data_IF_802014844286
#
_entry.id   IF_802014844286
#
_cell.length_a   1.000
_cell.length_b   1.000
_cell.length_c   1.000
_cell.angle_alpha   90.00
_cell.angle_beta   90.00
_cell.angle_gamma   90.00
#
_symmetry.space_group_name_H-M   'P 1'
#
loop_
_entity.id
_entity.type
_entity.pdbx_description
1 polymer ?
#
# COMPACT_ATOMS: atom_id res chain seq x y z
N UNK A 1 22.58 -28.61 -25.14
CA UNK A 1 23.31 -29.67 -24.79
C UNK A 1 24.56 -28.86 -23.95
N UNK A 2 25.03 -27.99 -24.69
CA UNK A 2 26.32 -27.15 -24.06
C UNK A 2 25.81 -26.49 -22.42
N UNK A 3 24.47 -25.73 -22.60
CA UNK A 3 23.96 -24.64 -21.61
C UNK A 3 23.88 -25.92 -20.21
N UNK A 4 23.25 -27.31 -20.35
CA UNK A 4 22.98 -28.35 -18.89
C UNK A 4 24.47 -28.95 -18.84
N UNK A 5 24.96 -28.65 -19.57
CA UNK A 5 26.48 -29.51 -19.37
C UNK A 5 27.18 -28.22 -18.44
N UNK A 6 27.21 -26.83 -18.88
CA UNK A 6 27.97 -26.06 -17.74
C UNK A 6 27.26 -25.60 -16.14
N UNK A 7 25.76 -25.69 -16.33
CA UNK A 7 25.02 -26.07 -15.08
C UNK A 7 25.84 -26.81 -14.21
N UNK A 8 25.60 -28.10 -14.79
CA UNK A 8 26.31 -29.11 -14.09
C UNK A 8 28.07 -28.77 -13.30
N UNK A 9 28.54 -28.19 -14.37
CA UNK A 9 29.91 -27.52 -14.32
C UNK A 9 30.12 -26.71 -12.99
N UNK A 10 29.29 -25.83 -13.13
CA UNK A 10 29.11 -24.45 -11.85
C UNK A 10 28.76 -25.10 -10.93
N UNK A 11 27.79 -26.01 -10.52
CA UNK A 11 27.06 -26.59 -9.40
C UNK A 11 28.65 -27.41 -8.78
N UNK A 12 29.17 -28.53 -9.45
CA UNK A 12 30.47 -28.71 -9.12
C UNK A 12 31.48 -27.82 -8.38
N UNK A 13 31.46 -26.96 -9.38
CA UNK A 13 32.29 -25.93 -9.27
C UNK A 13 32.36 -24.92 -7.62
N UNK A 14 31.04 -24.71 -7.81
CA UNK A 14 31.06 -24.55 -6.70
C UNK A 14 30.63 -24.88 -4.92
N UNK A 15 30.79 -26.15 -5.37
CA UNK A 15 30.73 -26.94 -4.07
C UNK A 15 32.24 -27.32 -3.81
N UNK A 16 33.26 -27.66 -4.94
CA UNK A 16 34.46 -28.08 -4.74
C UNK A 16 35.26 -26.49 -3.94
N UNK A 17 34.84 -25.41 -4.65
CA UNK A 17 35.35 -24.19 -3.80
C UNK A 17 34.37 -23.84 -2.31
N UNK A 18 34.16 -24.68 -1.71
CA UNK A 18 33.26 -24.80 -0.74
C UNK A 18 32.26 -23.40 -0.36
N UNK A 19 32.07 -22.91 -1.85
CA UNK A 19 31.08 -21.96 -1.86
C UNK A 19 29.60 -22.61 -1.40
N UNK A 20 28.85 -23.43 -1.34
CA UNK A 20 27.82 -24.74 -0.66
C UNK A 20 28.81 -25.41 0.00
N UNK A 21 27.80 -25.04 1.21
CA UNK A 21 28.63 -26.14 2.25
C UNK A 21 27.14 -26.84 3.15
N UNK A 22 27.44 -27.84 3.66
CA UNK A 22 26.10 -28.49 4.19
C UNK A 22 26.29 -29.26 5.97
N UNK A 23 25.80 -29.04 6.44
CA UNK A 23 25.69 -29.16 8.00
C UNK A 23 24.66 -28.02 8.26
N UNK A 24 24.79 -28.01 10.10
CA UNK A 24 24.01 -26.89 10.86
C UNK A 24 24.15 -25.75 10.88
N UNK A 25 23.82 -24.57 10.26
CA UNK A 25 24.18 -23.59 10.18
C UNK A 25 22.73 -22.22 10.47
N UNK A 26 23.29 -21.37 11.32
CA UNK A 26 22.08 -20.60 11.89
C UNK A 26 22.56 -18.86 11.13
N UNK A 27 21.13 -18.77 10.52
CA UNK A 27 20.63 -17.98 9.80
C UNK A 27 20.71 -16.07 10.88
N UNK A 28 20.94 -15.34 10.10
CA UNK A 28 20.31 -14.17 10.81
C UNK A 28 19.31 -13.75 11.34
N UNK A 29 18.25 -14.49 11.36
CA UNK A 29 16.56 -14.66 11.69
C UNK A 29 16.60 -15.50 12.65
N UNK A 30 17.77 -16.21 13.23
CA UNK A 30 18.09 -17.49 14.18
C UNK A 30 17.72 -18.58 13.67
N UNK A 31 16.97 -18.85 12.40
CA UNK A 31 16.68 -19.76 12.38
C UNK A 31 17.35 -21.05 11.48
N UNK A 32 17.61 -22.19 12.24
CA UNK A 32 19.00 -23.21 11.77
C UNK A 32 18.76 -23.35 10.30
N UNK A 33 19.47 -23.20 9.37
CA UNK A 33 19.41 -24.50 8.06
C UNK A 33 20.39 -25.06 7.92
N UNK A 34 20.20 -26.20 6.90
CA UNK A 34 20.90 -28.00 6.93
C UNK A 34 22.16 -26.86 5.44
N UNK A 35 22.40 -26.09 5.05
CA UNK A 35 22.66 -25.49 3.91
C UNK A 35 23.09 -24.12 4.26
N UNK A 36 24.63 -23.58 3.77
CA UNK A 36 24.98 -22.55 3.60
C UNK A 36 25.82 -22.48 2.51
N UNK A 37 25.38 -20.72 2.15
CA UNK A 37 26.10 -20.32 0.83
C UNK A 37 27.09 -19.10 1.25
N UNK A 38 27.93 -19.23 0.42
CA UNK A 38 29.32 -17.74 0.17
C UNK A 38 29.68 -17.97 -1.23
N UNK A 39 28.83 -16.95 -1.66
CA UNK A 39 29.48 -16.69 -3.19
C UNK A 39 30.57 -15.47 -2.78
N UNK A 40 30.66 -15.23 -2.13
CA UNK A 40 31.52 -14.43 -1.99
C UNK A 40 33.36 -14.90 -1.98
N UNK A 41 33.65 -16.18 -1.98
CA UNK A 41 34.68 -17.15 -1.96
C UNK A 41 35.41 -17.00 -3.92
N UNK A 42 34.17 -16.76 -4.42
CA UNK A 42 34.33 -17.20 -5.79
C UNK A 42 35.12 -16.12 -7.12
N UNK A 43 35.48 -15.09 -6.13
CA UNK A 43 36.78 -13.83 -6.33
C UNK A 43 38.22 -14.26 -6.44
N UNK A 44 37.91 -15.50 -5.85
CA UNK A 44 39.64 -16.40 -5.78
C UNK A 44 39.52 -17.18 -6.90
N UNK A 45 38.40 -17.74 -7.31
CA UNK A 45 38.25 -18.51 -8.68
C UNK A 45 37.97 -18.19 -9.86
N UNK A 46 39.30 -17.29 -10.90
CA UNK A 46 38.53 -16.50 -11.84
C UNK A 46 38.46 -17.79 -13.21
N UNK A 47 38.53 -19.27 -13.03
CA UNK A 47 37.31 -20.26 -14.06
C UNK A 47 36.09 -20.24 -13.42
N UNK A 48 35.62 -20.19 -12.10
CA UNK A 48 34.16 -20.03 -11.88
C UNK A 48 33.47 -19.20 -12.03
N UNK A 49 34.57 -17.29 -12.33
CA UNK A 49 34.01 -16.49 -12.33
C UNK A 49 33.42 -16.32 -13.86
N UNK A 50 34.74 -17.24 -14.67
CA UNK A 50 34.34 -16.49 -16.21
C UNK A 50 33.23 -17.72 -16.36
N UNK A 51 33.07 -18.49 -16.10
CA UNK A 51 31.95 -20.03 -15.81
C UNK A 51 30.29 -19.31 -15.47
N UNK A 52 30.78 -18.44 -14.57
CA UNK A 52 28.90 -17.68 -14.24
C UNK A 52 28.66 -16.20 -15.29
N UNK A 53 29.59 -15.77 -15.66
CA UNK A 53 29.63 -14.76 -16.68
C UNK A 53 29.07 -15.41 -17.89
N UNK A 54 30.14 -16.80 -18.27
CA UNK A 54 29.36 -17.15 -19.81
C UNK A 54 28.03 -17.71 -19.65
N UNK A 55 27.55 -18.01 -18.35
CA UNK A 55 26.17 -19.04 -18.56
C UNK A 55 25.14 -17.68 -18.38
N UNK A 56 25.68 -16.05 -17.66
CA UNK A 56 24.73 -15.09 -17.71
C UNK A 56 24.64 -14.11 -19.07
N UNK A 57 25.69 -14.28 -19.46
CA UNK A 57 25.41 -14.05 -21.01
C UNK A 57 24.53 -14.96 -22.46
N UNK A 58 25.11 -16.21 -21.97
CA UNK A 58 23.85 -17.15 -22.99
C UNK A 58 22.69 -17.26 -22.23
N UNK A 59 22.61 -16.45 -21.26
CA UNK A 59 21.22 -16.80 -20.34
C UNK A 59 20.47 -15.43 -20.52
N UNK A 60 21.11 -14.41 -20.49
CA UNK A 60 20.62 -12.96 -20.68
C UNK A 60 20.37 -12.25 -22.13
N UNK A 61 21.08 -12.24 -23.46
CA UNK A 61 21.10 -11.81 -24.45
C UNK A 61 19.90 -12.16 -25.58
N UNK A 62 19.56 -13.38 -25.24
CA UNK A 62 18.61 -13.85 -26.78
C UNK A 62 17.67 -12.73 -26.79
N UNK A 63 17.11 -12.15 -25.14
CA UNK A 63 15.67 -11.94 -24.98
C UNK A 63 15.59 -10.54 -24.45
N UNK A 64 16.57 -10.02 -23.22
CA UNK A 64 16.68 -8.95 -22.63
C UNK A 64 17.27 -7.60 -23.29
N UNK A 65 16.34 -6.67 -23.86
CA UNK A 65 16.45 -5.34 -23.63
C UNK A 65 16.97 -4.78 -22.99
N UNK A 66 18.28 -4.03 -22.56
CA UNK A 66 18.82 -3.18 -21.39
C UNK A 66 19.68 -2.10 -22.01
N UNK A 67 20.28 -1.28 -20.95
CA UNK A 67 20.91 -0.36 -21.21
C UNK A 67 22.22 -0.59 -20.72
N UNK A 68 22.16 -0.48 -19.17
CA UNK A 68 22.53 -0.86 -18.20
C UNK A 68 22.49 -1.93 -17.18
N UNK A 69 24.42 -2.77 -16.80
CA UNK A 69 23.76 -3.55 -15.46
C UNK A 69 24.22 -3.33 -14.05
N UNK A 70 23.76 -3.53 -13.54
CA UNK A 70 24.31 -2.98 -11.99
C UNK A 70 23.71 -4.20 -11.09
N UNK A 71 25.00 -4.82 -10.74
CA UNK A 71 24.84 -5.49 -9.78
C UNK A 71 24.55 -5.46 -8.15
N UNK A 72 24.08 -6.02 -7.08
CA UNK A 72 23.22 -5.97 -6.08
C UNK A 72 24.85 -6.28 -4.93
N UNK A 73 25.22 -5.00 -4.08
CA UNK A 73 26.56 -5.26 -3.54
C UNK A 73 26.28 -6.05 -2.07
N UNK A 74 27.38 -6.77 -1.91
CA UNK A 74 28.86 -6.57 -2.95
C UNK A 74 29.29 -7.81 -3.20
N UNK A 75 28.76 -8.92 -3.42
CA UNK A 75 29.07 -9.91 -3.78
C UNK A 75 28.81 -10.02 -5.53
N UNK A 76 27.95 -9.70 -5.66
CA UNK A 76 27.13 -9.77 -7.41
C UNK A 76 28.31 -8.09 -8.33
N UNK A 77 28.75 -7.55 -7.52
CA UNK A 77 29.31 -6.34 -8.20
C UNK A 77 30.91 -6.88 -9.02
N UNK A 78 31.54 -7.97 -8.43
CA UNK A 78 32.56 -8.31 -9.53
C UNK A 78 31.48 -9.30 -11.09
N UNK A 79 30.80 -9.57 -10.17
CA UNK A 79 30.32 -10.58 -11.27
C UNK A 79 29.47 -9.38 -12.57
N UNK A 80 28.78 -8.83 -12.18
CA UNK A 80 27.90 -7.55 -13.51
C UNK A 80 29.19 -6.86 -13.51
N UNK A 81 30.43 -6.39 -13.31
CA UNK A 81 31.76 -6.12 -14.04
C UNK A 81 32.10 -7.00 -15.16
N UNK A 82 32.66 -8.28 -14.65
CA UNK A 82 32.52 -8.87 -15.96
C UNK A 82 31.47 -8.81 -16.92
N UNK A 83 30.58 -9.39 -16.71
CA UNK A 83 29.58 -9.51 -17.50
C UNK A 83 29.02 -8.02 -18.60
N UNK A 84 29.37 -6.74 -17.63
CA UNK A 84 29.04 -5.60 -18.46
C UNK A 84 30.34 -5.41 -19.78
N UNK A 85 31.31 -6.27 -19.59
CA UNK A 85 32.32 -6.19 -20.66
C UNK A 85 32.08 -6.80 -21.40
N UNK A 86 31.71 -8.29 -21.31
CA UNK A 86 31.27 -8.89 -21.96
C UNK A 86 29.95 -8.48 -22.88
N UNK A 87 28.87 -8.12 -22.62
CA UNK A 87 28.12 -7.76 -23.37
C UNK A 87 28.29 -6.24 -24.06
N UNK A 88 29.48 -5.84 -23.52
CA UNK A 88 29.56 -4.43 -24.24
C UNK A 88 28.36 -2.94 -23.94
N UNK A 89 28.38 -3.23 -22.41
CA UNK A 89 26.97 -2.45 -21.72
C UNK A 89 27.96 -1.84 -20.33
N UNK A 90 27.19 -0.59 -20.30
CA UNK A 90 27.94 0.14 -19.26
C UNK A 90 27.59 -0.31 -17.74
N UNK A 91 27.73 -0.17 -16.65
CA UNK A 91 27.68 -1.01 -14.92
C UNK A 91 27.23 0.52 -14.45
N UNK A 92 26.25 0.48 -13.96
CA UNK A 92 26.00 1.18 -12.99
C UNK A 92 26.20 0.41 -11.32
N UNK A 93 26.57 1.34 -10.51
CA UNK A 93 27.28 0.37 -8.98
C UNK A 93 26.51 1.53 -8.19
N UNK A 94 25.23 0.82 -7.37
CA UNK A 94 24.33 0.96 -6.27
C UNK A 94 25.45 1.09 -4.62
N UNK A 95 25.53 1.54 -4.34
CA UNK A 95 26.44 2.22 -2.71
C UNK A 95 25.53 1.33 -1.86
N UNK A 96 25.88 0.89 -0.86
CA UNK A 96 25.27 -0.06 0.64
C UNK A 96 24.68 1.41 1.21
N UNK A 97 25.86 1.75 0.72
CA UNK A 97 25.82 3.33 2.59
C UNK A 97 25.94 4.53 0.99
N UNK A 98 25.21 6.07 1.90
CA UNK A 98 25.38 6.94 0.83
C UNK A 98 26.54 7.53 1.20
N UNK A 99 27.73 8.52 0.39
CA UNK A 99 28.45 8.77 1.04
C UNK A 99 27.87 10.15 2.50
N UNK A 100 28.99 10.56 3.26
CA UNK A 100 28.81 11.47 4.28
C UNK A 100 29.22 12.91 3.75
N UNK A 101 29.82 13.17 2.76
CA UNK A 101 30.51 14.04 2.01
C UNK A 101 30.33 13.93 0.48
N UNK A 102 30.27 15.30 -0.31
CA UNK A 102 30.40 15.29 -1.63
C UNK A 102 29.00 15.17 -2.06
N UNK A 103 28.70 14.76 -3.58
CA UNK A 103 27.20 14.51 -4.28
C UNK A 103 25.94 13.73 -3.32
N UNK A 104 26.46 13.01 -2.37
CA UNK A 104 25.43 12.11 -1.79
C UNK A 104 24.74 11.36 -2.83
N UNK A 105 25.10 10.82 -3.52
CA UNK A 105 24.53 9.65 -4.60
C UNK A 105 24.62 8.34 -3.89
N UNK A 106 23.37 7.62 -4.47
CA UNK A 106 23.69 6.40 -4.20
C UNK A 106 24.06 5.15 -5.60
N UNK A 107 23.87 5.94 -6.57
CA UNK A 107 24.10 5.07 -7.81
C UNK A 107 24.91 6.36 -8.57
N UNK A 108 26.45 5.35 -8.34
CA UNK A 108 27.56 5.61 -9.67
C UNK A 108 27.29 5.34 -11.01
N UNK A 109 27.52 6.46 -11.87
CA UNK A 109 27.88 5.68 -13.41
C UNK A 109 26.58 6.84 -14.24
N UNK A 110 27.29 6.61 -15.21
CA UNK A 110 25.81 7.94 -16.37
C UNK A 110 24.96 7.42 -16.75
N UNK A 111 24.01 7.44 -16.46
CA UNK A 111 22.20 7.36 -17.16
C UNK A 111 21.77 8.71 -17.39
N UNK A 112 20.71 8.04 -18.43
CA UNK A 112 19.33 9.48 -18.08
C UNK A 112 18.04 8.45 -17.87
N UNK A 113 17.32 9.61 -17.37
CA UNK A 113 15.81 9.07 -16.77
C UNK A 113 15.17 8.22 -18.00
N UNK A 114 14.17 7.07 -17.81
CA UNK A 114 14.03 6.44 -18.79
C UNK A 114 14.70 4.98 -19.28
N UNK A 115 15.84 4.81 -18.91
CA UNK A 115 16.69 3.97 -19.55
C UNK A 115 16.72 2.80 -18.50
N UNK A 116 17.04 1.54 -18.85
CA UNK A 116 16.81 0.07 -18.52
C UNK A 116 18.17 -0.07 -18.26
N UNK A 117 17.88 -0.85 -16.75
CA UNK A 117 18.86 -1.45 -15.71
C UNK A 117 19.07 -2.65 -15.36
N UNK A 118 19.25 -3.56 -16.18
CA UNK A 118 19.05 -4.75 -15.61
C UNK A 118 19.91 -5.58 -14.68
N UNK A 119 19.49 -6.25 -13.18
CA UNK A 119 19.97 -6.23 -12.16
C UNK A 119 20.34 -7.79 -11.80
N UNK A 120 21.90 -7.56 -11.43
CA UNK A 120 22.51 -8.97 -10.97
C UNK A 120 22.20 -9.34 -9.57
N UNK A 121 22.36 -10.45 -9.32
CA UNK A 121 22.61 -10.42 -8.06
C UNK A 121 23.13 -12.04 -7.60
N UNK A 122 23.89 -12.98 -6.84
CA UNK A 122 24.37 -13.73 -6.38
C UNK A 122 23.67 -14.87 -5.48
N UNK A 123 22.48 -15.04 -5.27
CA UNK A 123 21.62 -15.33 -3.80
C UNK A 123 19.89 -14.62 -3.66
N UNK A 124 19.00 -15.31 -4.09
CA UNK A 124 17.74 -14.85 -3.29
C UNK A 124 16.65 -15.72 -2.39
N UNK A 125 16.77 -15.43 -1.52
CA UNK A 125 15.78 -15.80 -0.78
C UNK A 125 14.78 -15.19 -0.34
N UNK A 126 14.44 -13.66 -0.01
CA UNK A 126 13.34 -12.99 0.44
C UNK A 126 13.14 -12.29 -0.86
N UNK A 127 14.40 -11.95 -1.68
CA UNK A 127 14.16 -10.95 -3.26
C UNK A 127 14.48 -9.34 -2.29
N UNK A 128 14.87 -9.12 -0.81
CA UNK A 128 14.85 -7.52 -0.46
C UNK A 128 16.05 -7.25 -0.75
N UNK A 129 17.18 -7.49 -1.41
CA UNK A 129 18.53 -6.69 -1.20
C UNK A 129 18.30 -6.56 -3.31
N UNK A 130 17.93 -7.28 -3.92
CA UNK A 130 17.28 -6.81 -5.53
C UNK A 130 16.27 -5.43 -4.99
N UNK A 131 15.22 -5.48 -4.08
CA UNK A 131 14.60 -4.53 -4.20
C UNK A 131 14.66 -3.41 -3.59
N UNK A 132 15.64 -3.68 -2.52
CA UNK A 132 16.47 -1.87 -2.42
C UNK A 132 16.88 -1.51 -3.68
N UNK A 133 17.65 -2.42 -4.30
CA UNK A 133 18.52 -1.90 -5.23
C UNK A 133 17.50 -1.54 -6.50
N UNK A 134 16.19 -2.13 -7.00
CA UNK A 134 15.16 -1.86 -7.88
C UNK A 134 14.71 -0.37 -7.46
N UNK A 135 14.90 0.07 -5.66
CA UNK A 135 14.06 0.80 -5.35
C UNK A 135 14.53 2.51 -5.53
N UNK A 136 16.07 1.98 -5.38
CA UNK A 136 16.92 2.88 -5.16
C UNK A 136 17.20 3.57 -7.08
N UNK A 137 17.11 2.36 -7.70
CA UNK A 137 17.41 3.06 -9.12
C UNK A 137 15.97 3.97 -9.80
N UNK A 138 14.97 3.13 -9.22
CA UNK A 138 13.41 3.65 -9.68
C UNK A 138 13.32 5.27 -9.43
N UNK A 139 14.15 5.21 -7.93
CA UNK A 139 14.29 7.13 -7.49
C UNK A 139 14.87 7.87 -8.38
N UNK A 140 15.87 7.54 -9.10
CA UNK A 140 16.89 8.21 -10.40
C UNK A 140 15.98 8.08 -11.52
N UNK A 141 14.71 7.68 -11.68
CA UNK A 141 14.49 7.18 -12.94
C UNK A 141 14.55 6.65 -13.89
N UNK A 142 14.97 5.80 -13.44
CA UNK A 142 15.72 4.27 -14.21
C UNK A 142 14.99 2.89 -14.01
N UNK A 143 14.35 2.35 -15.76
CA UNK A 143 13.58 1.01 -15.19
C UNK A 143 14.33 0.34 -15.11
N UNK A 144 14.09 -0.87 -13.85
CA UNK A 144 14.60 -1.68 -13.10
C UNK A 144 13.66 -2.94 -13.13
N UNK A 145 13.05 -3.54 -13.79
CA UNK A 145 12.18 -4.58 -13.96
C UNK A 145 12.41 -5.97 -14.38
N UNK A 146 13.74 -6.26 -14.55
CA UNK A 146 14.24 -7.18 -14.54
C UNK A 146 15.76 -7.47 -13.82
N UNK A 147 15.81 -8.97 -12.91
CA UNK A 147 16.88 -9.21 -12.67
C UNK A 147 17.27 -10.84 -12.44
N UNK A 148 18.68 -10.69 -12.48
CA UNK A 148 19.25 -12.49 -12.82
C UNK A 148 19.93 -12.69 -11.87
N UNK A 149 19.30 -13.92 -11.22
CA UNK A 149 19.85 -13.88 -10.32
C UNK A 149 21.09 -15.36 -10.51
N UNK A 150 22.47 -15.78 -9.59
CA UNK A 150 22.88 -17.00 -10.05
C UNK A 150 22.20 -18.15 -9.16
N UNK A 151 22.03 -17.86 -8.14
CA UNK A 151 21.16 -19.32 -7.03
C UNK A 151 19.54 -18.80 -6.30
N UNK A 152 18.41 -19.26 -7.25
CA UNK A 152 17.07 -18.98 -6.51
C UNK A 152 17.06 -20.31 -5.40
N UNK A 153 17.05 -19.44 -4.36
CA UNK A 153 16.83 -20.58 -3.06
C UNK A 153 15.27 -21.59 -2.66
N UNK A 154 14.92 -21.06 -3.44
CA UNK A 154 12.86 -21.23 -3.51
C UNK A 154 12.60 -20.79 -2.28
N UNK A 155 12.73 -19.78 -1.26
CA UNK A 155 11.94 -19.69 -0.16
C UNK A 155 10.97 -18.80 -0.34
N UNK A 156 10.53 -17.86 -1.15
CA UNK A 156 9.42 -16.66 -1.92
C UNK A 156 10.15 -15.21 -2.39
N UNK A 157 11.25 -15.63 -2.45
CA UNK A 157 12.10 -14.34 -3.19
C UNK A 157 11.69 -14.32 -4.84
N UNK A 158 11.24 -15.35 -5.85
CA UNK A 158 10.78 -14.89 -6.80
C UNK A 158 9.44 -14.14 -6.94
N UNK A 159 8.47 -14.82 -6.31
CA UNK A 159 7.15 -14.25 -5.74
C UNK A 159 7.20 -12.87 -5.17
N UNK A 160 8.26 -12.50 -4.43
CA UNK A 160 8.47 -11.12 -3.45
C UNK A 160 8.96 -10.29 -4.98
N UNK A 161 9.45 -10.59 -5.98
CA UNK A 161 9.77 -9.84 -7.01
C UNK A 161 9.00 -9.83 -8.03
N UNK A 162 8.12 -10.64 -8.46
CA UNK A 162 7.03 -10.34 -9.47
C UNK A 162 5.93 -9.67 -8.94
N UNK A 163 5.71 -10.11 -7.60
CA UNK A 163 5.04 -9.11 -7.05
C UNK A 163 5.18 -7.61 -6.94
N UNK A 164 6.44 -7.18 -7.38
CA UNK A 164 7.05 -5.97 -7.61
C UNK A 164 7.32 -4.90 -8.92
N UNK A 165 6.50 -5.50 -9.62
CA UNK A 165 7.30 -5.62 -11.16
C UNK A 165 8.76 -6.19 -11.48
N UNK A 166 8.75 -6.75 -10.71
CA UNK A 166 10.82 -7.30 -10.96
C UNK A 166 10.63 -8.91 -11.63
N UNK A 167 10.34 -9.22 -12.78
CA UNK A 167 10.98 -10.01 -13.65
C UNK A 167 11.73 -10.66 -13.21
N UNK A 168 12.52 -11.88 -12.31
CA UNK A 168 13.38 -12.50 -12.16
C UNK A 168 13.21 -14.30 -12.79
N UNK A 169 15.06 -13.76 -13.11
CA UNK A 169 15.53 -15.11 -14.04
C UNK A 169 16.45 -15.86 -12.86
N UNK A 170 16.56 -17.19 -12.94
CA UNK A 170 17.94 -17.80 -11.83
C UNK A 170 18.42 -18.95 -13.10
N UNK A 171 19.61 -18.75 -12.88
CA UNK A 171 20.58 -19.63 -13.44
C UNK A 171 20.67 -21.12 -12.87
N UNK A 172 20.21 -21.18 -11.50
CA UNK A 172 20.27 -22.40 -10.53
C UNK A 172 19.09 -22.44 -9.80
N UNK A 173 18.38 -23.66 -9.41
CA UNK A 173 17.58 -23.17 -8.30
C UNK A 173 18.32 -24.17 -7.12
N UNK A 174 17.94 -23.61 -5.99
CA UNK A 174 18.33 -25.33 -4.73
C UNK A 174 17.57 -26.23 -5.27
N UNK A 175 16.83 -26.50 -5.91
CA UNK A 175 16.31 -28.00 -6.02
C UNK A 175 17.09 -28.35 -7.26
N UNK A 176 17.75 -27.79 -8.39
CA UNK A 176 18.05 -28.28 -9.35
C UNK A 176 19.81 -28.23 -8.92
N UNK A 177 20.49 -27.72 -7.82
CA UNK A 177 21.30 -27.77 -7.11
C UNK A 177 21.81 -28.90 -6.42
N UNK A 178 20.63 -29.32 -5.14
CA UNK A 178 20.73 -30.74 -4.92
C UNK A 178 20.51 -31.77 -5.48
N UNK A 179 19.77 -31.80 -6.99
CA UNK A 179 19.86 -32.85 -8.09
C UNK A 179 21.21 -33.12 -8.33
N UNK A 180 21.93 -32.28 -8.93
CA UNK A 180 23.08 -32.68 -9.05
C UNK A 180 23.99 -33.18 -9.02
N UNK A 181 24.15 -32.34 -7.66
CA UNK A 181 25.16 -32.97 -6.06
C UNK A 181 24.94 -34.03 -5.89
N UNK A 182 23.23 -34.45 -6.01
CA UNK A 182 23.33 -36.25 -5.57
C UNK A 182 23.52 -37.25 -6.74
N UNK A 183 23.59 -36.70 -8.03
CA UNK A 183 23.97 -37.11 -9.17
C UNK A 183 25.10 -37.84 -9.44
N UNK A 184 26.18 -36.34 -8.71
CA UNK A 184 27.66 -36.34 -8.56
C UNK A 184 28.07 -36.98 -7.71
N UNK A 185 27.51 -38.03 -6.60
CA UNK A 185 27.67 -38.22 -5.38
C UNK A 185 28.61 -37.26 -4.92
N UNK A 186 28.00 -36.31 -4.51
CA UNK A 186 29.19 -34.50 -3.67
C UNK A 186 28.13 -34.93 -2.62
N UNK A 187 27.14 -35.68 -2.35
CA UNK A 187 26.04 -35.48 -1.06
C UNK A 187 24.87 -36.40 -1.04
N UNK A 188 24.56 -37.14 0.25
CA UNK A 188 24.12 -38.27 0.17
C UNK A 188 22.36 -37.87 0.03
N UNK A 189 21.62 -39.46 -0.11
CA UNK A 189 19.92 -38.92 -0.57
C UNK A 189 19.36 -38.33 1.19
N UNK A 190 20.16 -38.57 2.42
CA UNK A 190 19.69 -37.88 3.73
C UNK A 190 20.26 -36.26 3.67
N UNK A 191 21.04 -36.04 3.44
CA UNK A 191 21.55 -34.51 2.98
C UNK A 191 20.59 -33.65 2.19
N UNK A 192 20.64 -34.33 1.18
CA UNK A 192 19.50 -33.74 0.10
C UNK A 192 17.58 -34.10 1.03
N UNK A 193 17.52 -34.69 1.71
CA UNK A 193 15.86 -34.81 2.12
C UNK A 193 16.05 -33.90 2.94
N UNK A 194 17.18 -33.51 3.93
CA UNK A 194 17.11 -32.66 4.76
C UNK A 194 16.88 -31.03 4.80
N UNK A 195 17.61 -30.94 3.23
CA UNK A 195 17.39 -29.69 2.53
C UNK A 195 15.92 -29.52 1.74
N UNK A 196 15.26 -30.63 1.64
CA UNK A 196 14.26 -30.65 0.75
C UNK A 196 13.22 -30.28 1.86
N UNK A 197 12.95 -30.21 2.93
CA UNK A 197 12.43 -30.32 4.18
C UNK A 197 12.25 -28.80 4.69
N UNK A 198 13.84 -28.25 5.01
CA UNK A 198 13.93 -26.90 5.21
C UNK A 198 12.94 -26.42 4.21
N UNK A 199 13.19 -26.06 2.93
CA UNK A 199 12.62 -25.40 2.15
C UNK A 199 11.02 -25.45 1.50
N UNK A 200 10.31 -26.75 2.17
CA UNK A 200 9.27 -26.79 1.95
C UNK A 200 8.35 -26.09 3.45
N UNK A 201 9.45 -25.92 4.67
CA UNK A 201 8.98 -25.76 5.91
C UNK A 201 9.34 -23.94 6.28
N UNK A 202 10.89 -23.47 5.78
CA UNK A 202 11.01 -22.53 6.47
C UNK A 202 10.85 -21.69 4.54
N UNK A 203 9.93 -20.37 4.35
CA UNK A 203 9.46 -18.97 3.31
C UNK A 203 10.22 -18.04 4.45
N UNK A 204 10.59 -16.93 3.18
CA UNK A 204 11.37 -16.23 3.57
C UNK A 204 9.73 -14.80 3.54
N UNK A 205 10.01 -14.09 4.50
CA UNK A 205 8.86 -13.22 4.87
C UNK A 205 8.34 -11.97 3.31
N UNK A 206 6.88 -12.21 3.14
CA UNK A 206 6.74 -11.72 2.32
C UNK A 206 6.87 -10.05 1.88
N UNK A 207 7.94 -9.27 0.98
CA UNK A 207 8.03 -8.48 0.93
C UNK A 207 7.07 -7.83 -0.43
N UNK A 208 5.70 -8.18 -0.64
CA UNK A 208 5.00 -7.86 -1.74
C UNK A 208 4.78 -5.99 -1.39
N UNK A 209 4.59 -5.18 -2.99
CA UNK A 209 4.66 -4.12 -2.75
C UNK A 209 3.73 -3.54 -1.74
N UNK A 210 4.51 -2.52 -0.87
CA UNK A 210 3.36 -1.25 -0.49
C UNK A 210 2.89 -0.28 -1.56
N UNK A 211 1.49 -1.42 -2.14
CA UNK A 211 0.27 -0.65 -2.62
C UNK A 211 0.57 0.92 -2.08
N UNK A 212 0.98 2.01 -2.43
CA UNK A 212 0.42 3.09 -2.27
C UNK A 212 -0.91 3.55 -2.61
N UNK A 213 -1.74 3.13 -1.16
CA UNK A 213 -3.41 4.17 -1.84
C UNK A 213 -3.19 5.66 -2.19
N UNK A 214 -2.43 6.58 -2.20
CA UNK A 214 -2.30 8.02 -2.33
C UNK A 214 -1.98 8.13 -3.60
N UNK A 215 -1.13 6.91 -4.60
CA UNK A 215 -0.90 7.54 -5.91
C UNK A 215 -2.17 6.54 -6.80
N UNK A 216 -3.11 5.85 -6.16
CA UNK A 216 -4.35 5.33 -6.95
C UNK A 216 -5.30 6.32 -7.37
N UNK A 217 -5.84 5.65 -8.46
CA UNK A 217 -7.01 6.46 -8.66
C UNK A 217 -8.69 5.64 -7.81
N UNK A 218 -9.92 6.82 -7.79
CA UNK A 218 -11.21 6.16 -7.20
C UNK A 218 -11.28 5.06 -7.52
N UNK A 219 -11.75 4.67 -8.68
CA UNK A 219 -11.53 3.39 -9.70
C UNK A 219 -11.18 2.16 -9.66
N UNK A 220 -10.13 2.36 -9.31
CA UNK A 220 -8.89 1.24 -9.08
C UNK A 220 -9.23 0.66 -7.71
N UNK A 221 -9.24 1.94 -6.67
CA UNK A 221 -9.54 1.68 -5.00
C UNK A 221 -10.88 1.02 -5.08
N UNK A 222 -11.98 1.28 -5.75
CA UNK A 222 -13.08 0.94 -5.78
C UNK A 222 -12.90 -0.78 -6.06
N UNK A 223 -12.02 -1.27 -7.40
CA UNK A 223 -12.19 -2.44 -7.57
C UNK A 223 -11.51 -3.19 -6.01
N UNK A 224 -10.35 -2.26 -5.17
CA UNK A 224 -9.76 -3.03 -4.26
C UNK A 224 -10.62 -3.06 -2.68
N UNK A 225 -11.35 -2.18 -2.85
CA UNK A 225 -12.37 -2.43 -1.76
C UNK A 225 -13.63 -3.56 -1.84
N UNK A 226 -13.94 -4.10 0.07
CA UNK A 226 -14.46 -5.14 0.08
C UNK A 226 -16.20 -4.69 0.49
N UNK A 227 -16.15 -3.66 1.30
CA UNK A 227 -17.46 -2.80 1.31
C UNK A 227 -18.11 -2.16 0.32
N UNK A 228 -19.31 -2.67 0.21
CA UNK A 228 -20.10 -1.99 -0.91
C UNK A 228 -20.08 -0.75 -0.54
N UNK A 229 -20.62 -0.01 0.17
CA UNK A 229 -20.64 2.27 0.36
C UNK A 229 -19.24 2.45 0.01
N UNK A 230 -18.35 1.74 0.44
CA UNK A 230 -16.92 2.39 -0.05
C UNK A 230 -16.51 2.52 -1.46
N UNK A 231 -17.21 1.23 -2.39
CA UNK A 231 -17.16 1.00 -3.81
C UNK A 231 -18.14 2.22 -4.72
N UNK A 232 -18.90 2.20 -3.61
CA UNK A 232 -20.13 3.08 -4.15
C UNK A 232 -19.60 4.56 -4.27
N UNK A 233 -19.21 5.19 -2.79
CA UNK A 233 -18.76 6.35 -2.29
C UNK A 233 -17.53 6.82 -3.73
N UNK A 234 -16.56 5.92 -3.92
CA UNK A 234 -15.20 5.48 -4.90
C UNK A 234 -15.90 6.62 -6.38
N UNK A 235 -17.05 5.46 -6.97
CA UNK A 235 -17.42 5.31 -8.20
C UNK A 235 -17.89 7.23 -8.19
N UNK A 236 -19.23 7.68 -7.07
CA UNK A 236 -19.73 8.67 -6.88
C UNK A 236 -18.53 9.69 -7.06
N UNK A 237 -17.44 9.76 -6.49
CA UNK A 237 -16.12 10.56 -6.37
C UNK A 237 -15.67 9.98 -7.90
N UNK A 238 -15.63 9.70 -8.66
CA UNK A 238 -15.37 9.24 -10.15
C UNK A 238 -15.62 10.08 -10.70
N UNK A 239 -17.25 9.42 -10.71
CA UNK A 239 -18.17 10.60 -11.62
C UNK A 239 -18.55 11.58 -11.93
N UNK A 240 -18.60 12.08 -10.60
CA UNK A 240 -19.18 13.54 -10.12
C UNK A 240 -17.70 14.54 -10.23
N UNK A 241 -16.51 13.75 -9.92
CA UNK A 241 -15.21 14.79 -9.78
C UNK A 241 -15.23 15.11 -8.72
N UNK A 242 -15.48 14.78 -7.27
CA UNK A 242 -15.69 15.17 -6.21
C UNK A 242 -15.69 14.30 -5.16
N UNK A 243 -14.83 15.10 -4.27
CA UNK A 243 -14.05 14.51 -2.92
C UNK A 243 -14.29 14.91 -2.00
N UNK A 244 -15.81 16.13 -2.09
CA UNK A 244 -15.97 17.12 -1.05
C UNK A 244 -17.26 16.24 -0.39
N UNK A 245 -17.06 16.41 1.18
CA UNK A 245 -18.40 15.48 2.01
C UNK A 245 -18.69 16.98 2.78
N UNK A 246 -20.08 17.85 2.58
CA UNK A 246 -20.65 18.69 3.43
C UNK A 246 -21.40 18.35 4.49
N UNK A 247 -20.77 19.03 5.47
CA UNK A 247 -21.35 18.63 7.46
C UNK A 247 -22.52 19.72 7.22
N UNK A 248 -24.05 19.25 7.23
CA UNK A 248 -25.00 20.45 7.34
C UNK A 248 -26.05 19.90 8.57
N UNK A 249 -24.55 20.41 9.55
CA UNK A 249 -24.65 21.27 11.28
C UNK A 249 -25.84 22.84 11.06
N UNK A 250 -27.23 21.96 10.64
CA UNK A 250 -28.19 22.68 11.32
C UNK A 250 -29.60 22.45 11.95
N UNK A 251 -29.96 23.18 12.70
CA UNK A 251 -31.23 22.09 13.49
C UNK A 251 -32.51 22.50 13.13
N UNK A 252 -32.85 22.98 11.61
CA UNK A 252 -34.17 22.85 11.09
C UNK A 252 -33.71 21.94 9.45
N UNK A 253 -35.00 21.39 9.47
CA UNK A 253 -34.72 20.21 9.01
C UNK A 253 -34.94 20.71 6.96
N UNK A 254 -36.05 22.00 7.01
CA UNK A 254 -36.21 22.64 6.11
C UNK A 254 -35.21 23.53 5.42
N UNK A 255 -34.03 24.21 6.18
CA UNK A 255 -32.61 24.47 6.18
C UNK A 255 -32.00 23.37 5.35
N UNK A 256 -31.75 22.30 6.08
CA UNK A 256 -30.88 21.47 5.39
C UNK A 256 -31.53 21.03 4.09
N UNK A 257 -33.00 20.78 3.99
CA UNK A 257 -33.13 20.37 2.54
C UNK A 257 -32.92 21.10 1.46
N UNK A 258 -33.18 22.69 1.47
CA UNK A 258 -32.89 23.53 0.90
C UNK A 258 -31.52 23.87 0.71
N UNK A 259 -30.53 23.51 1.50
CA UNK A 259 -28.62 23.76 1.11
C UNK A 259 -28.81 22.70 0.24
N UNK A 260 -29.40 20.99 0.78
CA UNK A 260 -28.92 20.19 -0.16
C UNK A 260 -29.23 20.51 -1.70
N UNK A 261 -30.91 20.98 -2.37
CA UNK A 261 -31.02 21.78 -3.07
C UNK A 261 -30.10 22.21 -4.03
N UNK A 262 -29.84 23.21 -3.66
CA UNK A 262 -28.01 23.66 -3.92
C UNK A 262 -27.03 23.15 -4.18
N UNK A 263 -26.27 22.51 -3.23
CA UNK A 263 -25.22 21.57 -3.22
C UNK A 263 -24.74 20.49 -3.19
N UNK A 264 -26.25 19.90 -3.45
CA UNK A 264 -26.23 18.33 -3.98
C UNK A 264 -25.53 17.57 -4.86
N UNK A 265 -25.43 18.55 -6.25
CA UNK A 265 -24.71 18.19 -7.45
C UNK A 265 -23.23 18.33 -7.28
N UNK A 266 -22.52 18.89 -6.28
CA UNK A 266 -21.53 19.35 -6.12
C UNK A 266 -20.77 18.37 -5.02
N UNK A 267 -21.12 17.41 -3.96
CA UNK A 267 -20.68 16.56 -2.71
C UNK A 267 -20.69 15.31 -3.30
N UNK A 268 -20.13 14.37 -2.54
CA UNK A 268 -20.09 12.74 -2.88
C UNK A 268 -20.85 12.17 -1.89
N UNK A 269 -20.53 13.18 -0.25
CA UNK A 269 -21.15 12.46 0.71
C UNK A 269 -22.13 13.62 1.40
N UNK A 270 -23.10 13.66 2.37
CA UNK A 270 -23.41 14.37 3.07
C UNK A 270 -23.50 13.90 4.42
N UNK A 271 -22.71 14.55 5.37
CA UNK A 271 -22.92 14.32 6.90
C UNK A 271 -23.88 15.00 7.89
N UNK A 272 -24.79 14.00 8.26
CA UNK A 272 -25.90 14.95 9.11
C UNK A 272 -25.86 14.61 10.96
N UNK A 273 -25.73 15.45 11.92
CA UNK A 273 -26.32 15.20 13.14
C UNK A 273 -27.53 15.87 13.22
N UNK A 274 -28.21 13.93 13.36
CA UNK A 274 -29.87 14.16 12.90
C UNK A 274 -30.61 14.26 14.62
N UNK A 275 -29.54 14.05 15.66
CA UNK A 275 -29.99 14.99 17.11
C UNK A 275 -30.20 16.01 17.65
N UNK A 276 -29.38 17.02 16.31
CA UNK A 276 -29.42 18.34 16.59
C UNK A 276 -30.63 19.16 15.83
N UNK A 277 -31.63 18.28 15.03
CA UNK A 277 -32.81 18.74 14.10
C UNK A 277 -33.99 18.61 14.97
N UNK A 278 -34.25 20.06 15.15
CA UNK A 278 -35.45 20.24 16.44
C UNK A 278 -36.98 19.86 15.84
N UNK A 279 -37.20 19.68 14.36
CA UNK A 279 -38.11 19.46 13.74
C UNK A 279 -38.18 17.92 13.26
N UNK A 280 -37.01 17.49 13.56
CA UNK A 280 -37.05 15.74 12.91
C UNK A 280 -38.45 15.08 12.39
N UNK A 281 -38.69 14.68 11.38
CA UNK A 281 -39.69 14.00 10.71
C UNK A 281 -39.41 12.65 9.70
N UNK A 282 -40.10 11.42 10.02
CA UNK A 282 -39.93 10.89 8.72
C UNK A 282 -39.99 11.38 7.00
N UNK A 283 -40.99 12.43 7.27
CA UNK A 283 -40.96 13.20 5.82
C UNK A 283 -39.48 13.86 5.61
N UNK A 284 -38.56 14.38 6.30
CA UNK A 284 -37.54 14.83 6.12
C UNK A 284 -36.64 14.13 5.47
N UNK A 285 -36.52 12.31 6.68
CA UNK A 285 -35.71 11.29 5.82
C UNK A 285 -36.15 11.04 4.47
N UNK A 286 -37.66 10.90 4.13
CA UNK A 286 -38.15 10.52 2.75
C UNK A 286 -37.63 11.68 1.87
N UNK A 287 -38.12 13.41 1.93
CA UNK A 287 -36.92 14.09 1.28
C UNK A 287 -35.53 13.96 1.08
N UNK A 288 -35.02 13.85 2.26
CA UNK A 288 -33.24 13.60 2.28
C UNK A 288 -32.60 12.61 1.24
N UNK A 289 -33.30 11.09 1.22
CA UNK A 289 -33.26 10.72 0.38
C UNK A 289 -33.51 10.49 -1.02
N UNK A 290 -34.83 11.03 -1.26
CA UNK A 290 -34.93 11.69 -2.67
C UNK A 290 -33.98 12.62 -3.05
N UNK A 291 -33.31 13.61 -2.32
CA UNK A 291 -31.97 14.48 -2.71
C UNK A 291 -30.99 13.48 -3.07
N UNK A 292 -30.57 12.25 -2.26
CA UNK A 292 -29.21 11.22 -2.41
C UNK A 292 -29.48 10.50 -3.49
N UNK A 293 -30.51 10.46 -4.06
CA UNK A 293 -30.81 9.77 -5.23
C UNK A 293 -30.96 10.55 -6.79
N UNK A 294 -31.41 11.93 -6.36
CA UNK A 294 -31.18 12.74 -7.26
C UNK A 294 -29.97 13.38 -7.51
N UNK A 295 -29.06 13.83 -7.24
CA UNK A 295 -27.86 14.52 -7.07
C UNK A 295 -26.48 12.84 -7.01
N UNK A 296 -27.34 12.13 -6.67
CA UNK A 296 -25.84 11.04 -6.15
C UNK A 296 -25.35 11.46 -5.43
N UNK A 297 -25.21 11.23 -4.14
CA UNK A 297 -24.40 11.41 -2.97
C UNK A 297 -24.83 10.30 -2.16
N UNK A 298 -24.17 10.10 -1.30
CA UNK A 298 -24.32 9.21 -0.29
C UNK A 298 -25.20 9.66 1.17
N UNK A 299 -25.35 9.40 2.38
CA UNK A 299 -25.79 9.91 3.80
C UNK A 299 -25.02 9.38 4.55
N UNK A 300 -24.34 10.04 5.73
CA UNK A 300 -23.36 9.64 6.45
C UNK A 300 -24.10 10.38 7.60
N UNK A 301 -24.55 9.14 8.94
CA UNK A 301 -25.11 9.67 10.29
C UNK A 301 -23.80 10.08 10.98
N UNK A 302 -23.31 10.93 11.51
CA UNK A 302 -21.96 11.28 12.62
C UNK A 302 -22.63 10.83 14.16
N UNK A 303 -23.36 9.77 14.01
CA UNK A 303 -23.39 9.64 15.78
C UNK A 303 -22.01 9.17 16.43
N UNK A 304 -21.24 9.04 15.86
CA UNK A 304 -20.20 8.53 16.98
C UNK A 304 -20.43 7.16 17.84
N UNK A 305 -21.15 6.71 17.43
CA UNK A 305 -21.43 5.43 18.60
C UNK A 305 -20.62 4.72 19.17
N UNK A 306 -20.54 4.85 20.96
CA UNK A 306 -19.47 4.37 21.94
C UNK A 306 -19.71 3.75 22.91
N UNK A 307 -20.52 2.86 22.54
CA UNK A 307 -21.42 1.96 24.10
C UNK A 307 -21.12 0.40 23.47
N UNK A 308 -21.51 -0.29 24.49
CA UNK A 308 -21.48 -1.74 24.25
C UNK A 308 -22.49 -2.00 23.40
N UNK A 309 -22.38 -3.32 22.68
CA UNK A 309 -23.09 -3.77 21.59
C UNK A 309 -24.36 -3.64 21.47
N UNK A 310 -24.80 -4.65 22.94
CA UNK A 310 -26.46 -4.55 22.84
C UNK A 310 -27.16 -2.90 22.85
N UNK A 311 -26.64 -1.71 23.38
CA UNK A 311 -27.09 -0.81 23.64
C UNK A 311 -27.23 0.14 22.38
N UNK A 312 -25.89 -0.28 21.72
CA UNK A 312 -26.00 0.17 20.16
C UNK A 312 -26.65 -0.35 19.00
N UNK A 313 -27.01 -1.60 18.73
CA UNK A 313 -27.60 -2.24 18.21
C UNK A 313 -28.97 -1.38 18.36
N UNK A 314 -29.87 -1.70 19.64
CA UNK A 314 -31.05 -0.34 19.80
C UNK A 314 -30.74 0.75 19.11
N UNK A 315 -29.81 1.72 19.83
CA UNK A 315 -29.91 3.23 19.18
C UNK A 315 -29.61 3.17 17.39
N UNK A 316 -29.29 2.01 17.06
CA UNK A 316 -28.71 2.27 15.52
C UNK A 316 -30.25 1.59 14.62
N UNK A 317 -30.81 0.66 15.15
CA UNK A 317 -32.11 0.14 14.41
C UNK A 317 -33.14 0.50 15.25
N UNK A 318 -33.40 1.54 15.95
CA UNK A 318 -34.40 1.30 16.89
C UNK A 318 -34.54 3.10 17.34
N UNK A 319 -35.29 3.28 18.35
CA UNK A 319 -36.08 4.68 18.41
C UNK A 319 -37.10 5.46 17.80
N UNK A 320 -36.50 6.97 17.79
CA UNK A 320 -36.97 7.96 16.95
C UNK A 320 -36.58 7.92 15.29
N UNK A 321 -35.39 8.05 15.75
CA UNK A 321 -34.19 8.17 14.18
C UNK A 321 -34.40 7.21 13.39
N UNK A 322 -34.17 5.82 14.23
CA UNK A 322 -34.39 4.56 13.17
C UNK A 322 -32.98 4.63 12.03
N UNK A 323 -31.64 4.85 12.65
CA UNK A 323 -31.12 5.47 12.08
C UNK A 323 -30.59 4.51 10.61
N UNK A 324 -30.21 3.10 10.54
CA UNK A 324 -30.50 1.87 9.74
C UNK A 324 -31.04 2.00 8.65
N UNK A 325 -32.35 2.99 8.72
CA UNK A 325 -33.37 2.93 7.97
C UNK A 325 -32.81 4.01 6.46
N UNK A 326 -31.94 4.71 6.93
CA UNK A 326 -31.50 5.91 5.72
C UNK A 326 -30.63 6.33 5.58
N UNK A 327 -29.47 6.08 6.66
CA UNK A 327 -28.16 6.23 6.32
C UNK A 327 -27.74 4.85 5.93
N UNK A 328 -26.85 5.42 4.47
CA UNK A 328 -25.68 4.75 3.93
C UNK A 328 -24.41 4.32 4.80
N UNK A 329 -24.35 4.98 5.66
CA UNK A 329 -22.94 4.89 7.06
C UNK A 329 -23.14 5.77 7.90
N UNK A 330 -22.44 5.07 9.10
CA UNK A 330 -22.21 5.91 10.28
C UNK A 330 -21.07 6.04 10.85
N UNK A 331 -20.96 7.03 12.19
CA UNK A 331 -19.44 6.61 12.72
C UNK A 331 -19.77 6.22 14.03
N UNK A 332 -18.60 5.72 13.88
CA UNK A 332 -18.11 4.75 15.53
C UNK A 332 -16.74 4.47 15.97
N UNK A 333 -16.70 4.92 17.21
CA UNK A 333 -15.37 4.43 18.39
C UNK A 333 -15.02 3.64 18.76
N UNK A 334 -14.22 2.72 18.23
CA UNK A 334 -12.94 1.29 18.53
C UNK A 334 -13.22 1.17 20.34
N UNK A 335 -13.22 2.59 21.41
CA UNK A 335 -13.24 2.42 22.71
C UNK A 335 -14.09 1.28 23.01
N UNK A 336 -15.10 1.18 22.86
CA UNK A 336 -15.82 -0.13 23.77
C UNK A 336 -15.35 -1.98 23.16
N UNK A 337 -14.69 -1.75 22.40
CA UNK A 337 -13.72 -3.05 21.65
C UNK A 337 -14.82 -3.45 20.48
N UNK A 338 -14.92 -4.90 20.28
CA UNK A 338 -15.20 -5.33 18.80
C UNK A 338 -16.80 -5.66 18.94
N UNK A 339 -17.23 -5.44 20.35
CA UNK A 339 -18.58 -5.83 20.37
C UNK A 339 -19.87 -4.97 19.99
N UNK A 340 -19.16 -3.66 19.49
CA UNK A 340 -19.66 -2.62 19.05
C UNK A 340 -19.91 -3.15 17.15
N UNK A 341 -18.82 -3.68 16.72
CA UNK A 341 -19.31 -3.83 15.35
C UNK A 341 -19.91 -5.10 15.26
N UNK A 342 -19.83 -6.06 15.86
CA UNK A 342 -20.71 -7.45 15.61
C UNK A 342 -22.16 -6.65 16.06
N UNK A 343 -22.78 -5.63 16.71
CA UNK A 343 -23.60 -4.78 17.04
C UNK A 343 -24.29 -4.60 15.71
N UNK A 344 -23.44 -3.25 15.04
CA UNK A 344 -23.54 -2.93 13.50
C UNK A 344 -23.60 -4.00 12.51
N UNK A 345 -22.65 -5.35 12.49
CA UNK A 345 -22.82 -6.05 11.33
C UNK A 345 -23.62 -6.87 11.34
N UNK A 346 -24.83 -6.40 11.75
CA UNK A 346 -26.41 -7.84 11.73
C UNK A 346 -26.33 -8.14 10.04
N UNK A 347 -27.09 -9.49 10.15
CA UNK A 347 -27.71 -9.99 8.85
C UNK A 347 -28.14 -9.03 7.68
N UNK A 348 -28.54 -7.96 8.51
CA UNK A 348 -29.89 -7.21 7.68
C UNK A 348 -29.31 -5.61 7.53
N UNK A 349 -27.66 -5.87 7.59
CA UNK A 349 -26.97 -4.24 7.34
C UNK A 349 -26.12 -4.28 6.32
N UNK A 350 -26.20 -5.36 5.51
CA UNK A 350 -24.99 -5.83 4.43
C UNK A 350 -24.77 -4.73 3.68
N UNK A 351 -25.93 -4.12 3.41
CA UNK A 351 -25.42 -2.85 2.64
C UNK A 351 -25.31 -1.36 3.05
N UNK A 352 -24.85 -1.45 4.49
CA UNK A 352 -24.17 -0.61 5.47
C UNK A 352 -22.97 -0.18 5.34
N UNK A 353 -22.67 1.11 6.04
CA UNK A 353 -20.71 1.30 6.04
C UNK A 353 -20.47 2.13 7.12
N UNK A 354 -19.53 1.80 7.67
CA UNK A 354 -19.22 2.28 9.11
C UNK A 354 -17.50 3.00 8.92
N UNK A 355 -17.81 4.36 9.30
CA UNK A 355 -16.43 4.61 9.44
C UNK A 355 -15.79 4.86 10.99
N UNK A 356 -15.03 4.43 11.32
CA UNK A 356 -14.33 4.44 12.81
C UNK A 356 -13.36 5.57 12.82
N UNK A 357 -13.49 6.13 14.08
CA UNK A 357 -12.72 7.06 14.83
C UNK A 357 -11.39 6.45 15.04
N UNK A 358 -10.08 6.78 13.89
CA UNK A 358 -9.24 6.38 14.06
C UNK A 358 -8.20 7.64 14.77
N UNK A 359 -8.37 8.96 14.35
CA UNK A 359 -7.61 10.16 15.14
C UNK A 359 -9.04 11.25 14.65
N UNK A 360 -8.54 12.24 15.92
CA UNK A 360 -9.78 13.47 15.64
C UNK A 360 -8.72 15.13 15.86
N UNK A 361 -9.79 15.71 14.63
CA UNK A 361 -8.81 16.87 14.10
C UNK A 361 -8.94 17.95 15.72
N UNK A 362 -9.74 17.67 17.13
CA UNK A 362 -9.69 18.93 18.16
C UNK A 362 -8.46 18.34 19.00
N UNK A 363 -8.16 19.74 19.53
CA UNK A 363 -6.63 19.63 20.19
C UNK A 363 -7.76 19.05 21.57
N UNK A 364 -6.30 18.39 21.92
CA UNK A 364 -6.30 17.60 23.33
C UNK A 364 -7.02 16.24 23.26
N UNK A 365 -7.54 15.39 22.48
CA UNK A 365 -8.22 14.64 22.09
C UNK A 365 -7.13 13.04 22.65
N UNK A 366 -8.24 12.48 23.11
CA UNK A 366 -7.38 11.37 23.78
C UNK A 366 -6.95 10.18 22.53
N UNK A 367 -7.13 10.08 21.69
CA UNK A 367 -6.79 9.52 20.48
C UNK A 367 -5.11 9.07 20.45
N UNK A 368 -4.79 8.27 21.14
CA UNK A 368 -3.35 8.16 20.89
C UNK A 368 -2.48 7.35 19.84
N UNK A 369 -1.64 7.13 19.19
CA UNK A 369 -0.97 5.98 18.42
C UNK A 369 -1.50 5.16 18.48
N UNK A 370 -1.56 4.17 19.80
CA UNK A 370 -2.05 2.59 20.07
C UNK A 370 -2.91 2.87 19.92
N UNK A 371 -3.98 3.70 20.13
CA UNK A 371 -5.47 3.69 20.05
C UNK A 371 -6.13 2.94 18.57
N UNK A 372 -5.07 4.56 17.96
CA UNK A 372 -5.17 3.94 16.52
C UNK A 372 -5.23 2.97 15.81
N UNK A 373 -3.47 2.02 15.96
CA UNK A 373 -3.05 0.77 15.62
C UNK A 373 -3.85 0.10 16.08
N UNK A 374 -5.00 -0.14 16.92
CA UNK A 374 -6.02 -1.05 17.62
C UNK A 374 -7.10 -0.99 16.84
N UNK A 375 -7.41 0.28 16.75
CA UNK A 375 -8.66 0.23 15.74
C UNK A 375 -8.29 0.17 14.34
N UNK A 376 -7.12 0.41 13.78
CA UNK A 376 -6.93 0.32 12.37
C UNK A 376 -6.57 -2.09 12.33
N UNK A 377 -5.94 -2.50 13.25
CA UNK A 377 -6.42 -3.49 13.05
C UNK A 377 -7.41 -4.73 13.65
N UNK A 378 -8.59 -3.50 14.18
CA UNK A 378 -10.07 -4.26 14.45
C UNK A 378 -10.57 -4.12 13.24
N UNK A 379 -10.65 -2.87 12.10
CA UNK A 379 -11.29 -2.45 11.15
C UNK A 379 -10.89 -4.06 10.15
N UNK A 380 -9.75 -4.73 10.29
CA UNK A 380 -9.05 -5.47 9.50
C UNK A 380 -10.12 -7.03 9.41
N UNK A 381 -10.87 -6.96 10.73
CA UNK A 381 -11.28 -8.22 10.94
C UNK A 381 -12.83 -8.01 10.24
N UNK A 382 -13.23 -6.98 10.01
CA UNK A 382 -14.89 -6.19 9.37
C UNK A 382 -14.60 -5.76 8.45
N UNK A 383 -13.74 -5.83 7.13
CA UNK A 383 -13.89 -5.30 5.93
C UNK A 383 -14.83 -5.79 5.12
N UNK A 384 -15.99 -6.39 5.46
CA UNK A 384 -17.05 -6.00 4.49
C UNK A 384 -17.95 -5.04 5.28
N UNK A 385 -17.76 -4.97 6.46
CA UNK A 385 -18.70 -3.59 6.90
C UNK A 385 -17.48 -2.31 7.02
N UNK A 386 -16.27 -2.14 7.29
CA UNK A 386 -16.11 -1.25 7.23
C UNK A 386 -15.56 -0.14 5.80
N UNK A 387 -16.01 0.87 5.94
CA UNK A 387 -15.96 1.87 4.48
C UNK A 387 -14.51 2.23 4.95
N UNK A 388 -14.24 2.96 6.25
CA UNK A 388 -12.92 3.43 6.28
C UNK A 388 -13.13 4.11 7.57
N UNK A 389 -11.97 5.06 7.81
CA UNK A 389 -11.61 5.84 9.29
C UNK A 389 -11.64 7.34 9.59
N UNK A 390 -12.46 7.57 10.18
CA UNK A 390 -12.14 9.60 10.22
C UNK A 390 -10.56 9.44 11.14
N UNK A 391 -10.14 10.14 10.41
CA UNK A 391 -8.37 10.38 10.73
C UNK A 391 -7.89 11.84 9.58
N UNK A 392 -6.67 12.27 10.45
CA UNK A 392 -5.80 13.19 9.89
C UNK A 392 -4.79 13.04 9.04
N UNK A 393 -4.18 11.89 9.04
CA UNK A 393 -2.69 11.64 8.47
C UNK A 393 -2.78 10.34 7.53
N UNK A 394 -1.94 10.57 6.58
CA UNK A 394 -2.01 9.61 5.64
C UNK A 394 -1.29 7.65 6.07
N UNK A 395 -0.60 8.20 7.16
CA UNK A 395 -0.24 6.73 7.39
C UNK A 395 -0.88 6.26 8.51
N UNK A 396 -2.27 6.24 9.04
CA UNK A 396 -3.19 6.11 9.83
C UNK A 396 -3.39 4.33 8.82
N UNK A 397 -3.76 4.28 7.85
CA UNK A 397 -3.55 3.02 7.33
C UNK A 397 -3.25 2.62 6.07
N UNK A 398 -3.13 1.49 5.33
CA UNK A 398 -2.30 1.26 4.00
C UNK A 398 -3.21 0.81 3.17
N UNK A 399 -4.10 -0.44 3.34
CA UNK A 399 -4.77 -0.70 2.62
C UNK A 399 -6.08 0.20 1.79
N UNK A 400 -5.72 0.83 0.12
CA UNK A 400 -6.72 1.01 -0.37
C UNK A 400 -7.94 0.67 -0.99
N UNK A 401 -8.42 -0.01 -0.31
CA UNK A 401 -10.14 -0.37 -0.52
C UNK A 401 -10.68 0.35 1.21
N UNK A 402 -10.00 0.56 1.86
CA UNK A 402 -10.68 1.95 2.86
C UNK A 402 -10.33 3.21 2.69
N UNK A 403 -11.66 4.26 2.73
CA UNK A 403 -11.33 5.66 2.54
C UNK A 403 -10.90 6.43 4.01
N UNK A 404 -10.68 7.44 4.14
CA UNK A 404 -9.88 8.54 4.74
C UNK A 404 -10.98 9.75 4.75
N UNK A 405 -11.78 9.75 5.55
CA UNK A 405 -12.60 10.60 6.21
C UNK A 405 -11.69 12.01 6.66
N UNK A 406 -11.60 12.93 6.28
CA UNK A 406 -11.26 14.07 7.02
C UNK A 406 -11.62 15.08 7.28
N UNK A 407 -12.18 16.06 8.94
CA UNK A 407 -12.93 16.71 9.29
C UNK A 407 -11.87 17.90 9.40
N UNK A 408 -12.09 18.91 9.41
CA UNK A 408 -11.72 20.10 10.08
C UNK A 408 -10.81 21.03 8.94
N UNK A 409 -11.07 21.06 7.53
CA UNK A 409 -10.89 21.75 6.87
C UNK A 409 -11.73 23.26 6.52
N UNK A 410 -10.79 24.07 5.97
CA UNK A 410 -11.36 25.47 5.61
C UNK A 410 -10.41 25.80 4.40
N UNK A 411 -10.84 26.87 3.64
CA UNK A 411 -9.81 27.53 2.86
C UNK A 411 -8.65 27.98 3.06
N UNK A 412 -8.57 28.44 4.61
CA UNK A 412 -7.31 28.69 5.43
C UNK A 412 -7.82 27.96 6.79
N UNK A 413 -5.93 27.84 6.93
CA UNK A 413 -5.76 27.78 8.32
C UNK A 413 -6.50 28.49 9.10
N UNK A 414 -7.13 27.53 10.42
CA UNK A 414 -7.81 28.82 11.38
C UNK A 414 -7.97 27.76 12.50
N UNK A 415 -8.57 28.25 13.75
CA UNK A 415 -8.74 27.62 15.11
C UNK A 415 -10.27 28.28 15.41
N UNK A 416 -10.80 27.75 16.26
CA UNK A 416 -12.15 27.83 16.73
C UNK A 416 -12.07 28.06 18.29
N UNK A 417 -13.38 29.09 18.72
CA UNK A 417 -13.21 29.24 20.25
C UNK A 417 -13.08 27.80 21.09
N UNK A 418 -13.51 26.37 20.63
CA UNK A 418 -13.63 25.13 21.37
C UNK A 418 -13.03 23.85 20.35
N UNK A 419 -11.94 24.89 19.94
CA UNK A 419 -10.30 23.85 19.74
C UNK A 419 -10.93 23.02 18.83
N UNK A 420 -11.79 23.67 17.80
CA UNK A 420 -11.57 22.48 15.97
C UNK A 420 -10.41 23.35 15.55
N UNK A 421 -9.43 22.74 15.16
CA UNK A 421 -8.21 23.20 13.85
C UNK A 421 -8.99 23.14 12.72
N UNK A 422 -8.37 23.71 11.88
CA UNK A 422 -8.93 23.81 10.56
C UNK A 422 -7.60 23.67 9.60
N UNK A 423 -7.22 23.11 8.47
CA UNK A 423 -6.07 22.74 7.71
C UNK A 423 -6.62 23.31 6.14
N UNK A 424 -5.56 23.54 5.19
CA UNK A 424 -6.37 23.62 4.15
C UNK A 424 -6.17 22.54 3.21
N UNK A 425 -7.00 22.57 2.18
CA UNK A 425 -7.35 21.82 0.73
C UNK A 425 -6.09 21.20 0.51
N UNK A 426 -4.93 21.75 0.05
CA UNK A 426 -3.65 21.23 -0.03
C UNK A 426 -3.36 20.27 0.47
N UNK A 427 -3.17 20.85 2.06
CA UNK A 427 -2.38 19.73 3.49
C UNK A 427 -3.24 19.17 3.29
N UNK A 428 -4.27 19.03 3.25
CA UNK A 428 -5.18 17.60 3.70
C UNK A 428 -5.49 16.42 2.72
N UNK A 429 -5.07 17.14 1.59
CA UNK A 429 -5.47 16.08 0.27
C UNK A 429 -3.79 15.79 0.15
N UNK A 430 -2.68 16.67 -0.09
CA UNK A 430 -1.62 16.24 -0.86
C UNK A 430 -0.96 15.28 0.11
N UNK A 431 -0.98 15.85 1.80
CA UNK A 431 0.28 15.80 2.75
C UNK A 431 -0.09 14.89 3.15
N UNK A 432 -1.29 14.76 3.28
CA UNK A 432 -2.48 14.34 4.90
C UNK A 432 -2.89 12.55 4.12
N UNK A 433 -3.37 13.27 2.39
CA UNK A 433 -3.87 11.73 2.27
C UNK A 433 -5.06 11.64 2.33
N UNK A 434 -6.02 12.54 2.45
CA UNK A 434 -7.36 12.98 2.77
C UNK A 434 -8.25 12.01 1.65
N UNK A 435 -9.20 11.27 1.62
CA UNK A 435 -9.77 11.05 0.33
C UNK A 435 -11.27 11.78 0.43
N UNK A 436 -12.38 11.77 1.42
CA UNK A 436 -13.32 12.30 1.58
C UNK A 436 -12.90 13.52 2.38
N UNK A 437 -13.19 15.05 1.99
CA UNK A 437 -12.99 15.88 2.75
C UNK A 437 -13.96 16.73 3.44
N UNK A 438 -14.48 16.86 4.86
CA UNK A 438 -15.56 17.28 5.57
C UNK A 438 -14.98 18.53 5.60
N UNK A 439 -16.64 18.96 5.44
CA UNK A 439 -16.20 21.05 5.53
C UNK A 439 -17.89 21.09 5.29
N UNK A 440 -18.25 22.02 7.17
CA UNK A 440 -18.85 22.37 7.54
C UNK A 440 -19.51 24.12 7.40
N UNK A 441 -18.89 24.91 8.70
CA UNK A 441 -19.02 25.80 8.24
C UNK A 441 -18.52 27.27 7.02
N UNK A 442 -17.76 26.59 6.79
CA UNK A 442 -16.85 27.16 5.41
C UNK A 442 -18.18 27.03 4.38
N UNK A 443 -18.99 26.38 4.36
CA UNK A 443 -20.08 26.28 3.16
C UNK A 443 -21.33 26.53 4.18
N UNK A 444 -21.80 26.22 4.87
CA UNK A 444 -22.94 26.25 5.38
C UNK A 444 -23.42 27.67 6.09
N UNK A 445 -22.21 28.77 6.53
CA UNK A 445 -22.26 30.01 7.00
C UNK A 445 -21.96 30.90 5.84
N UNK A 446 -21.65 30.52 4.38
CA UNK A 446 -21.22 31.77 3.97
C UNK A 446 -22.39 32.11 3.37
N UNK A 447 -22.15 32.92 2.52
CA UNK A 447 -23.20 34.21 2.23
C UNK A 447 -23.70 33.33 0.82
N UNK A 448 -23.14 32.39 -0.18
CA UNK A 448 -23.52 31.93 -1.04
C UNK A 448 -23.14 30.69 -1.14
N UNK A 449 -23.89 29.64 -0.42
CA UNK A 449 -23.45 28.32 -0.10
C UNK A 449 -22.77 27.46 -1.11
N UNK A 450 -23.94 27.80 -2.46
CA UNK A 450 -23.47 26.87 -3.54
C UNK A 450 -22.06 27.37 -3.94
N UNK A 451 -21.83 28.44 -4.13
CA UNK A 451 -20.37 29.04 -4.82
C UNK A 451 -19.47 28.79 -4.10
N UNK A 452 -19.47 28.52 -2.68
CA UNK A 452 -18.33 28.30 -2.08
C UNK A 452 -18.38 26.42 -2.07
N UNK A 453 -19.63 25.52 -2.19
CA UNK A 453 -19.58 23.95 -2.12
C UNK A 453 -18.87 24.09 -3.80
N UNK A 454 -18.71 24.10 -4.92
CA UNK A 454 -17.92 24.78 -6.20
C UNK A 454 -16.54 24.79 -5.80
N UNK A 455 -16.24 26.41 -5.47
CA UNK A 455 -14.99 26.08 -4.25
C UNK A 455 -14.37 25.14 -3.78
N UNK A 456 -14.77 24.93 -2.85
CA UNK A 456 -13.87 23.39 -2.17
C UNK A 456 -13.64 22.14 -3.59
N UNK A 457 -15.44 21.82 -3.74
CA UNK A 457 -15.30 21.18 -4.78
C UNK A 457 -13.59 21.17 -5.80
N UNK A 458 -13.77 21.87 -6.61
CA UNK A 458 -12.76 22.16 -7.63
C UNK A 458 -10.99 22.03 -6.94
N UNK A 459 -11.38 22.63 -5.79
CA UNK A 459 -10.13 22.92 -5.14
C UNK A 459 -9.21 21.37 -4.53
N UNK A 460 -10.19 20.76 -4.07
CA UNK A 460 -10.07 19.58 -3.69
C UNK A 460 -9.89 18.05 -4.71
N UNK A 461 -10.81 18.53 -5.70
CA UNK A 461 -10.46 17.50 -6.70
C UNK A 461 -8.89 17.71 -7.75
N UNK A 462 -8.81 19.20 -7.70
CA UNK A 462 -7.38 19.68 -8.56
C UNK A 462 -6.18 18.89 -7.59
N UNK A 463 -6.47 19.17 -5.88
CA UNK A 463 -5.38 18.58 -5.19
C UNK A 463 -5.38 17.10 -5.63
N UNK A 464 -6.49 16.35 -5.64
CA UNK A 464 -6.32 14.53 -5.95
C UNK A 464 -5.81 14.56 -6.80
N UNK A 465 -6.17 15.12 -8.18
CA UNK A 465 -5.06 14.79 -9.55
C UNK A 465 -3.70 14.65 -9.45
N UNK A 466 -3.82 16.33 -8.77
CA UNK A 466 -1.92 16.45 -8.41
C UNK A 466 -1.37 15.03 -7.97
N UNK A 467 -1.79 15.06 -6.43
CA UNK A 467 -1.71 13.66 -5.34
C UNK A 467 -1.46 12.43 -6.34
N UNK A 468 -2.48 12.04 -7.11
CA UNK A 468 -2.13 10.56 -8.17
C UNK A 468 -1.43 10.75 -8.93
N UNK A 469 -0.79 12.58 -10.16
CA UNK A 469 -0.01 12.31 -10.87
C UNK A 469 1.89 12.04 -10.40
N UNK A 470 1.71 12.25 -9.13
CA UNK A 470 3.15 12.02 -8.42
C UNK A 470 3.96 13.46 -8.49
N UNK A 471 3.58 14.42 -9.47
CA UNK A 471 3.55 15.77 -9.43
C UNK A 471 3.70 16.46 -7.75
N UNK A 472 4.05 16.30 -7.47
CA UNK A 472 4.29 17.58 -5.70
C UNK A 472 5.61 18.38 -6.07
N UNK A 473 4.67 19.61 -6.23
CA UNK A 473 5.76 20.50 -6.68
C UNK A 473 7.08 21.18 -5.28
#
# INVERSE_FOLDING_TARGET
MDYDKKIIELALGLYKIDAVKFGEFMTKSGINTPIYFDLRVIVSYPEVMELITSLLYEFSIVDSQFDHVCGVPYTALPIATLLSVKVKKSMLMRRKEAKSYGTKKLIEGHYKVGEKCLIIEDVVTSGSSVMETVTDLRKEGLKADEAIIILDREQGGRQNLEANDVKMKALLTMSKLIEILVENNKINKATANDVKNYLQNVKAPNTAPKINRMSLTYEKRAEMSKNAIAKQLFNIMAVKKTNLCISVDLTSSTQILELLEKVGKHVCLVKTHVDIIEDFSSDFITSLKELANKYNFLILEDRKFADIGHTVALQYTGGLYNITNWADCVTCHSLPGEGILKALNSKSNCDKGVFLLAEMSCEGNLITPQYTNETVKMAEKYSDLITGFVCQHKDTFKDPGFIQLTPGVQLQSSKDDLGQVYNTPEKVVLENGGDVIVVGRGIVSAKNPESEAVLYKDTLWKCYIKRISGKVE
#
